data_IF_936629302475
#
_entry.id   IF_936629302475
#
_cell.length_a   1.000
_cell.length_b   1.000
_cell.length_c   1.000
_cell.angle_alpha   90.00
_cell.angle_beta   90.00
_cell.angle_gamma   90.00
#
_symmetry.space_group_name_H-M   'P 1'
#
loop_
_entity.id
_entity.type
_entity.pdbx_description
1 polymer ?
#
# COMPACT_ATOMS: atom_id res chain seq x y z
N UNK A 1 -15.62 -34.40 47.00
CA UNK A 1 -16.29 -34.67 45.57
C UNK A 1 -15.29 -33.92 44.58
N UNK A 2 -14.70 -34.54 43.59
CA UNK A 2 -13.29 -33.46 42.34
C UNK A 2 -14.60 -33.28 41.45
N UNK A 3 -14.10 -32.00 41.44
CA UNK A 3 -15.13 -31.01 40.37
C UNK A 3 -14.60 -31.60 38.86
N UNK A 4 -15.18 -32.23 37.82
CA UNK A 4 -14.71 -32.24 36.36
C UNK A 4 -15.14 -31.03 35.95
N UNK A 5 -13.95 -30.07 35.40
CA UNK A 5 -13.98 -29.28 34.73
C UNK A 5 -14.27 -28.95 33.30
N UNK A 6 -14.52 -30.19 32.81
CA UNK A 6 -14.85 -30.65 31.41
C UNK A 6 -16.88 -30.31 31.16
N UNK A 7 -17.15 -30.02 32.42
CA UNK A 7 -18.83 -30.35 32.59
C UNK A 7 -19.26 -28.93 33.14
N UNK A 8 -18.47 -28.46 33.30
CA UNK A 8 -18.81 -26.68 33.35
C UNK A 8 -18.70 -25.96 32.49
N UNK A 9 -20.13 -24.88 32.32
CA UNK A 9 -20.59 -24.06 31.27
C UNK A 9 -19.22 -22.56 31.02
N UNK A 10 -19.22 -22.47 29.97
CA UNK A 10 -18.10 -21.60 29.54
C UNK A 10 -18.30 -20.40 30.34
N UNK A 11 -16.98 -20.22 31.76
CA UNK A 11 -16.50 -19.54 32.24
C UNK A 11 -16.52 -17.93 31.85
N UNK A 12 -17.47 -17.26 32.60
CA UNK A 12 -18.10 -15.81 32.01
C UNK A 12 -16.41 -15.24 31.81
N UNK A 13 -16.32 -14.52 30.51
CA UNK A 13 -14.90 -14.07 30.50
C UNK A 13 -15.17 -12.69 30.86
N UNK A 14 -14.39 -12.03 31.72
CA UNK A 14 -14.97 -10.99 32.09
C UNK A 14 -14.24 -9.84 30.74
N UNK A 15 -15.32 -9.54 30.55
CA UNK A 15 -15.12 -8.34 29.06
C UNK A 15 -15.34 -6.76 29.73
N UNK A 16 -14.22 -6.44 29.68
CA UNK A 16 -13.43 -4.66 29.89
C UNK A 16 -14.26 -4.29 28.59
N UNK A 17 -15.08 -3.16 29.63
CA UNK A 17 -15.81 -2.10 29.00
C UNK A 17 -14.98 -0.65 27.82
N UNK A 18 -14.98 -0.81 26.28
CA UNK A 18 -14.40 0.15 26.06
C UNK A 18 -15.15 1.62 26.19
N UNK A 19 -13.94 2.20 27.10
CA UNK A 19 -14.96 3.59 27.12
C UNK A 19 -14.46 4.56 26.10
N UNK A 20 -15.21 4.62 24.99
CA UNK A 20 -14.35 5.94 23.40
C UNK A 20 -14.54 7.35 24.33
N UNK A 21 -13.69 7.81 24.50
CA UNK A 21 -13.67 9.57 25.14
C UNK A 21 -13.98 10.10 24.01
N UNK A 22 -13.91 10.37 22.67
CA UNK A 22 -14.10 11.25 21.57
C UNK A 22 -14.53 9.46 20.26
N UNK A 23 -15.70 9.67 19.96
CA UNK A 23 -16.07 8.79 18.29
C UNK A 23 -15.25 10.04 17.32
N UNK A 24 -15.48 11.07 17.66
CA UNK A 24 -15.12 11.78 16.32
C UNK A 24 -13.24 11.96 15.67
N UNK A 25 -12.55 11.76 16.99
CA UNK A 25 -10.53 11.50 17.23
C UNK A 25 -10.82 10.25 15.84
N UNK A 26 -11.38 9.37 15.70
CA UNK A 26 -11.41 8.40 14.83
C UNK A 26 -11.49 8.75 13.33
N UNK A 27 -12.32 9.29 13.13
CA UNK A 27 -12.63 9.99 11.98
C UNK A 27 -11.50 11.18 11.28
N UNK A 28 -10.94 12.00 12.13
CA UNK A 28 -10.26 12.67 11.93
C UNK A 28 -8.88 12.39 11.55
N UNK A 29 -8.17 11.52 12.33
CA UNK A 29 -7.03 10.65 12.28
C UNK A 29 -6.97 10.01 11.24
N UNK A 30 -7.88 9.82 10.57
CA UNK A 30 -7.86 8.46 9.34
C UNK A 30 -7.14 9.66 8.02
N UNK A 31 -7.09 11.27 8.55
CA UNK A 31 -7.54 12.01 7.01
C UNK A 31 -6.14 13.22 7.17
N UNK A 32 -4.65 12.74 7.40
CA UNK A 32 -3.75 13.58 7.97
C UNK A 32 -3.31 14.38 6.90
N UNK A 33 -3.61 13.83 5.53
CA UNK A 33 -3.21 14.63 4.24
C UNK A 33 -4.31 15.48 3.55
N UNK A 34 -5.32 15.54 4.18
CA UNK A 34 -6.43 16.43 3.30
C UNK A 34 -6.16 18.06 3.63
N UNK A 35 -5.34 18.29 4.30
CA UNK A 35 -5.11 19.76 4.69
C UNK A 35 -4.16 20.07 3.80
N UNK A 36 -3.29 18.74 3.76
CA UNK A 36 -2.05 19.80 3.48
C UNK A 36 -1.63 19.50 1.46
N UNK A 37 -2.57 18.45 0.55
CA UNK A 37 -2.25 18.51 -1.11
C UNK A 37 -3.24 19.51 -1.21
N UNK A 38 -4.36 20.56 -0.63
CA UNK A 38 -4.85 22.03 -0.82
C UNK A 38 -4.18 22.95 -1.04
N UNK A 39 -2.84 22.98 -1.11
CA UNK A 39 -1.46 24.08 -1.03
C UNK A 39 -1.11 24.41 -1.83
N UNK A 40 -0.78 23.27 -3.15
CA UNK A 40 -0.20 23.14 -4.33
C UNK A 40 -0.70 23.99 -5.45
N UNK A 41 -1.47 24.67 -5.56
CA UNK A 41 -2.80 25.19 -6.29
C UNK A 41 -3.18 26.67 -5.81
N UNK A 42 -2.60 27.45 -5.61
CA UNK A 42 -2.95 29.29 -5.64
C UNK A 42 -2.12 29.65 -4.29
N UNK A 43 -1.07 30.69 -4.91
CA UNK A 43 -0.27 31.26 -4.00
C UNK A 43 -1.60 32.33 -3.28
N UNK A 44 -1.26 31.74 -1.79
CA UNK A 44 -1.67 32.95 -0.88
C UNK A 44 -1.51 32.10 0.65
N UNK A 45 -0.65 32.64 1.03
CA UNK A 45 -0.42 32.41 3.03
C UNK A 45 -1.62 32.30 3.55
N UNK A 46 -2.82 31.28 3.53
CA UNK A 46 -3.24 31.08 4.52
C UNK A 46 -2.84 29.90 5.47
N UNK A 47 -2.75 29.71 6.49
CA UNK A 47 -3.02 28.88 7.67
C UNK A 47 -4.41 28.54 7.01
N UNK A 48 -5.43 27.23 6.78
CA UNK A 48 -6.54 26.72 7.14
C UNK A 48 -6.79 26.87 8.65
N UNK A 49 -7.01 27.93 9.17
CA UNK A 49 -7.77 27.95 10.10
C UNK A 49 -9.13 27.32 10.27
N UNK A 50 -9.73 26.83 11.73
CA UNK A 50 -10.60 25.98 11.63
C UNK A 50 -11.72 27.00 10.73
N UNK A 51 -11.95 26.90 9.98
CA UNK A 51 -13.16 27.89 9.76
C UNK A 51 -14.85 27.39 10.59
N UNK A 52 -14.77 27.80 11.99
CA UNK A 52 -15.86 28.02 12.78
C UNK A 52 -17.09 29.34 11.67
N UNK A 53 -17.33 29.25 10.13
CA UNK A 53 -17.74 29.58 9.85
C UNK A 53 -19.55 29.79 10.69
N UNK A 54 -20.03 30.84 10.65
CA UNK A 54 -21.35 30.77 11.54
C UNK A 54 -22.32 30.16 10.38
N UNK A 55 -22.88 29.22 11.03
CA UNK A 55 -23.92 28.25 10.16
C UNK A 55 -24.47 29.02 9.36
N UNK A 56 -25.08 30.09 10.06
CA UNK A 56 -26.12 31.02 8.80
C UNK A 56 -25.26 31.78 7.79
N UNK A 57 -23.88 32.13 8.27
CA UNK A 57 -23.11 32.68 7.22
C UNK A 57 -22.92 31.48 5.95
N UNK A 58 -22.80 30.56 6.08
CA UNK A 58 -22.35 29.23 5.15
C UNK A 58 -23.86 28.99 3.92
N UNK A 59 -24.92 29.03 4.98
CA UNK A 59 -25.97 28.76 4.94
C UNK A 59 -26.92 30.30 3.65
N UNK A 60 -26.39 31.43 4.03
CA UNK A 60 -26.33 32.40 3.17
C UNK A 60 -25.79 32.58 2.04
N UNK A 61 -24.89 31.99 1.79
CA UNK A 61 -23.11 31.70 0.70
C UNK A 61 -24.13 30.73 -0.23
N UNK A 62 -24.36 29.65 0.25
CA UNK A 62 -25.07 28.86 -0.28
C UNK A 62 -26.77 28.76 -0.92
N UNK A 63 -27.18 29.64 -0.20
CA UNK A 63 -28.64 30.26 -1.48
C UNK A 63 -28.33 31.13 -1.96
N UNK A 64 -26.76 32.14 -1.96
CA UNK A 64 -26.69 32.90 -2.53
C UNK A 64 -26.19 32.35 -3.96
N UNK A 65 -25.37 31.46 -3.99
CA UNK A 65 -25.06 30.44 -5.01
C UNK A 65 -25.69 29.24 -5.58
N UNK A 66 -27.02 29.27 -4.89
CA UNK A 66 -27.99 28.61 -5.42
C UNK A 66 -28.99 29.10 -6.33
N UNK A 67 -29.26 30.65 -5.68
CA UNK A 67 -30.15 31.72 -6.63
C UNK A 67 -29.51 32.04 -8.33
N UNK A 68 -27.87 32.15 -7.90
CA UNK A 68 -26.82 32.24 -8.59
C UNK A 68 -26.27 31.51 -10.16
N UNK A 69 -26.89 30.33 -9.85
CA UNK A 69 -26.73 28.88 -10.55
C UNK A 69 -28.23 28.93 -11.47
N UNK A 70 -29.24 28.70 -10.22
CA UNK A 70 -30.72 28.50 -10.89
C UNK A 70 -31.09 30.12 -11.93
N UNK A 71 -30.23 31.23 -12.12
CA UNK A 71 -30.07 32.12 -13.13
C UNK A 71 -29.56 31.85 -14.34
N UNK A 72 -28.03 31.43 -13.86
CA UNK A 72 -27.55 30.35 -15.14
C UNK A 72 -28.61 29.09 -15.69
N UNK A 73 -28.51 28.60 -15.23
CA UNK A 73 -29.21 27.16 -16.01
C UNK A 73 -30.33 27.36 -16.03
N UNK A 74 -31.08 28.61 -16.22
CA UNK A 74 -32.56 29.00 -17.08
C UNK A 74 -32.15 30.35 -17.61
N UNK A 75 -31.12 30.48 -18.11
CA UNK A 75 -30.36 31.61 -19.63
C UNK A 75 -29.49 30.41 -20.60
N UNK A 76 -29.42 29.37 -20.31
CA UNK A 76 -28.47 28.36 -21.24
C UNK A 76 -27.87 26.84 -20.74
N UNK A 77 -26.79 26.25 -21.90
CA UNK A 77 -26.59 25.21 -21.14
C UNK A 77 -25.37 25.36 -20.25
N UNK A 78 -25.43 24.38 -18.96
CA UNK A 78 -24.92 24.43 -17.86
C UNK A 78 -23.72 23.57 -18.47
N UNK A 79 -23.52 23.44 -19.40
CA UNK A 79 -21.80 23.33 -19.53
C UNK A 79 -21.57 23.36 -21.05
N UNK A 80 -20.50 24.29 -21.41
CA UNK A 80 -19.93 24.60 -22.72
C UNK A 80 -19.98 23.55 -23.53
N UNK A 81 -20.25 23.44 -24.84
CA UNK A 81 -20.28 22.63 -25.52
C UNK A 81 -18.48 22.03 -25.97
N UNK A 82 -18.25 22.93 -25.79
CA UNK A 82 -16.93 22.69 -26.45
C UNK A 82 -15.38 21.78 -25.10
N UNK A 83 -16.15 22.19 -23.98
CA UNK A 83 -15.62 21.32 -22.94
C UNK A 83 -16.12 20.00 -22.87
N UNK A 84 -17.76 19.83 -23.36
CA UNK A 84 -18.25 18.75 -22.98
C UNK A 84 -17.57 18.11 -24.62
N UNK A 85 -17.17 18.29 -25.90
CA UNK A 85 -16.65 17.76 -26.70
C UNK A 85 -15.01 17.43 -26.65
N UNK A 86 -14.18 18.19 -25.78
CA UNK A 86 -13.16 18.10 -25.44
C UNK A 86 -13.27 16.88 -24.50
N UNK A 87 -13.90 16.64 -23.78
CA UNK A 87 -14.09 15.56 -22.23
C UNK A 87 -14.41 14.02 -23.06
N UNK A 88 -15.16 14.63 -24.55
CA UNK A 88 -15.61 13.17 -25.33
C UNK A 88 -14.62 12.52 -25.86
N UNK A 89 -13.99 13.74 -26.70
CA UNK A 89 -12.46 13.26 -27.40
C UNK A 89 -11.76 12.17 -26.66
N UNK A 90 -11.16 13.12 -25.39
CA UNK A 90 -10.44 12.50 -24.60
C UNK A 90 -10.76 11.16 -23.90
N UNK A 91 -11.69 11.17 -23.52
CA UNK A 91 -12.63 9.77 -23.17
C UNK A 91 -12.55 8.61 -24.03
N UNK A 92 -13.11 9.23 -25.46
CA UNK A 92 -12.87 8.69 -26.78
C UNK A 92 -11.54 7.97 -27.00
N UNK A 93 -10.71 8.85 -26.98
CA UNK A 93 -8.98 8.35 -27.47
C UNK A 93 -8.67 7.48 -26.33
N UNK A 94 -8.57 7.67 -25.11
CA UNK A 94 -8.53 6.79 -23.58
C UNK A 94 -9.04 5.61 -23.90
N UNK A 95 -10.42 5.52 -24.13
CA UNK A 95 -11.38 4.08 -24.43
C UNK A 95 -10.63 2.95 -25.64
N UNK A 96 -10.66 4.01 -26.60
CA UNK A 96 -9.86 3.15 -27.96
C UNK A 96 -8.27 2.92 -27.92
N UNK A 97 -7.46 3.84 -27.27
CA UNK A 97 -6.40 3.68 -26.96
C UNK A 97 -5.99 2.81 -25.55
N UNK A 98 -6.85 2.59 -24.98
CA UNK A 98 -6.78 1.73 -23.80
C UNK A 98 -7.64 -0.10 -24.31
N UNK A 99 -7.54 -0.75 -24.74
CA UNK A 99 -7.92 -2.26 -24.86
C UNK A 99 -8.94 -2.40 -23.50
N UNK A 100 -10.11 -1.52 -23.27
CA UNK A 100 -10.73 -1.73 -22.15
C UNK A 100 -11.63 -3.42 -22.13
N UNK A 101 -11.18 -4.15 -21.67
CA UNK A 101 -11.45 -5.49 -21.54
C UNK A 101 -12.30 -5.14 -20.13
N UNK A 102 -13.37 -4.97 -20.15
CA UNK A 102 -14.34 -4.76 -18.89
C UNK A 102 -15.57 -6.24 -19.45
N UNK A 103 -15.50 -6.52 -18.60
CA UNK A 103 -16.56 -7.68 -18.52
C UNK A 103 -16.42 -9.26 -19.46
N UNK A 104 -15.63 -9.21 -20.11
CA UNK A 104 -14.81 -10.45 -21.04
C UNK A 104 -13.54 -11.08 -20.97
N UNK A 105 -13.35 -12.10 -19.86
CA UNK A 105 -12.59 -12.77 -19.58
C UNK A 105 -11.45 -12.50 -20.60
N UNK A 106 -10.27 -12.05 -20.31
CA UNK A 106 -9.07 -11.93 -20.70
C UNK A 106 -8.67 -13.80 -19.85
N UNK A 107 -8.97 -14.92 -20.83
CA UNK A 107 -8.65 -15.77 -20.26
C UNK A 107 -6.76 -15.99 -20.10
N UNK A 108 -6.94 -16.55 -18.60
CA UNK A 108 -6.22 -16.41 -16.82
C UNK A 108 -4.75 -15.96 -17.99
N UNK A 109 -3.75 -15.16 -18.04
CA UNK A 109 -2.60 -14.54 -18.38
C UNK A 109 -2.09 -16.02 -18.33
N UNK A 110 -2.10 -16.96 -17.32
CA UNK A 110 -1.56 -18.53 -17.10
C UNK A 110 -1.87 -19.52 -18.22
N UNK A 111 -3.26 -19.14 -18.61
CA UNK A 111 -3.71 -20.17 -20.03
C UNK A 111 -2.55 -19.93 -21.35
N UNK A 112 -2.20 -18.45 -22.05
CA UNK A 112 -1.48 -18.55 -22.73
C UNK A 112 -0.02 -18.72 -22.80
N UNK A 113 0.32 -19.24 -21.31
CA UNK A 113 2.08 -19.50 -21.36
C UNK A 113 2.27 -21.18 -21.81
N UNK A 114 3.67 -21.42 -22.17
CA UNK A 114 3.68 -22.74 -22.60
C UNK A 114 3.58 -23.34 -20.99
N UNK A 115 3.26 -24.77 -21.01
CA UNK A 115 3.47 -25.26 -20.07
C UNK A 115 4.44 -25.31 -18.76
N UNK A 116 5.60 -25.76 -19.92
CA UNK A 116 6.91 -25.80 -18.88
C UNK A 116 7.54 -24.39 -18.22
N UNK A 117 6.60 -23.39 -18.76
CA UNK A 117 6.83 -21.94 -17.97
C UNK A 117 6.16 -21.76 -17.03
N UNK A 118 4.55 -22.04 -17.52
CA UNK A 118 4.10 -21.55 -16.06
C UNK A 118 4.02 -22.45 -15.12
N UNK A 119 4.37 -23.61 -15.13
CA UNK A 119 4.66 -24.61 -14.06
C UNK A 119 5.64 -24.14 -13.50
N UNK A 120 7.21 -23.64 -14.39
CA UNK A 120 8.14 -23.21 -13.13
C UNK A 120 7.84 -21.60 -12.68
N UNK A 121 7.33 -21.10 -13.07
CA UNK A 121 6.31 -19.52 -12.45
C UNK A 121 5.87 -20.12 -11.11
N UNK A 122 4.92 -20.90 -11.53
CA UNK A 122 4.03 -21.50 -10.38
C UNK A 122 4.80 -21.69 -8.91
N UNK A 123 5.95 -22.88 -9.35
CA UNK A 123 6.91 -23.26 -8.20
C UNK A 123 7.69 -22.12 -7.59
N UNK A 124 7.99 -21.24 -8.55
CA UNK A 124 8.89 -20.29 -8.32
C UNK A 124 8.30 -19.27 -7.53
N UNK A 125 6.99 -18.74 -7.63
CA UNK A 125 5.84 -18.33 -6.95
C UNK A 125 5.64 -18.83 -5.73
N UNK A 126 5.10 -20.22 -5.48
CA UNK A 126 4.76 -20.43 -4.30
C UNK A 126 6.27 -20.85 -3.40
N UNK A 127 7.32 -20.94 -3.62
CA UNK A 127 8.78 -20.92 -3.16
C UNK A 127 8.80 -19.64 -2.42
N UNK A 128 8.78 -18.63 -3.17
CA UNK A 128 8.88 -17.24 -3.30
C UNK A 128 8.12 -17.00 -1.75
N UNK A 129 6.70 -17.33 -2.17
CA UNK A 129 5.59 -16.90 -0.74
C UNK A 129 6.13 -17.81 1.06
N UNK A 130 6.66 -18.99 0.74
CA UNK A 130 6.94 -19.47 1.44
C UNK A 130 8.06 -19.33 2.28
N UNK A 131 9.54 -18.76 1.52
CA UNK A 131 10.39 -17.72 1.98
C UNK A 131 10.25 -16.47 2.76
N UNK A 132 9.29 -16.23 1.74
CA UNK A 132 8.65 -14.73 2.34
C UNK A 132 8.32 -14.98 4.26
N UNK A 133 6.94 -15.75 3.65
CA UNK A 133 6.52 -16.11 5.45
C UNK A 133 7.44 -16.38 6.33
N UNK A 134 8.62 -17.41 6.02
CA UNK A 134 9.90 -17.68 7.10
C UNK A 134 10.27 -16.35 7.33
N UNK A 135 10.89 -15.59 6.52
CA UNK A 135 11.55 -14.04 6.87
C UNK A 135 10.49 -13.13 7.80
N UNK A 136 9.12 -12.82 7.29
CA UNK A 136 8.95 -12.31 7.82
C UNK A 136 8.15 -12.63 9.66
N UNK A 137 8.51 -13.94 9.60
CA UNK A 137 8.59 -14.81 10.84
C UNK A 137 9.59 -14.79 11.57
N UNK A 138 10.68 -14.28 11.13
CA UNK A 138 11.76 -14.41 11.66
C UNK A 138 11.93 -12.65 11.95
N UNK A 139 10.91 -11.81 12.02
CA UNK A 139 11.22 -10.63 12.77
C UNK A 139 10.25 -10.68 14.20
N UNK A 140 10.81 -9.75 15.10
CA UNK A 140 11.67 -8.87 15.03
C UNK A 140 13.09 -9.52 15.52
N UNK A 141 14.26 -9.00 14.87
CA UNK A 141 15.52 -9.89 14.87
C UNK A 141 16.41 -9.74 16.30
N UNK A 142 15.68 -10.57 17.25
CA UNK A 142 16.10 -10.23 19.03
C UNK A 142 17.33 -11.17 18.87
N UNK A 143 17.44 -12.57 18.50
CA UNK A 143 18.50 -13.22 18.76
C UNK A 143 19.39 -13.16 17.44
N UNK A 144 21.06 -13.90 18.07
CA UNK A 144 21.72 -14.61 16.99
C UNK A 144 21.20 -15.27 16.17
N UNK A 145 20.43 -16.41 16.60
CA UNK A 145 19.94 -17.29 15.63
C UNK A 145 18.70 -16.91 14.11
N UNK A 146 18.10 -15.87 14.96
CA UNK A 146 16.67 -15.55 14.11
C UNK A 146 17.91 -14.82 13.38
N UNK A 147 18.72 -13.53 13.37
CA UNK A 147 19.81 -13.43 12.42
C UNK A 147 20.17 -13.91 11.48
N UNK A 148 21.05 -15.18 11.76
CA UNK A 148 21.52 -16.00 11.06
C UNK A 148 20.52 -16.98 10.05
N UNK A 149 19.52 -16.92 10.72
CA UNK A 149 18.16 -17.42 9.82
C UNK A 149 18.07 -16.18 8.64
N UNK A 150 17.73 -15.16 9.22
CA UNK A 150 17.20 -14.08 8.08
C UNK A 150 18.25 -13.86 7.21
N UNK A 151 19.35 -13.83 7.19
CA UNK A 151 20.49 -13.81 6.50
C UNK A 151 20.67 -14.97 5.36
N UNK A 152 20.53 -16.69 5.77
CA UNK A 152 20.36 -17.23 5.05
C UNK A 152 18.80 -17.25 4.03
N UNK A 153 17.80 -17.08 4.30
CA UNK A 153 16.48 -16.78 3.84
C UNK A 153 16.80 -15.21 2.42
N UNK A 154 17.36 -14.83 3.45
CA UNK A 154 17.97 -12.85 2.41
C UNK A 154 18.62 -13.84 1.05
N UNK A 155 19.75 -14.09 1.40
CA UNK A 155 20.67 -15.19 0.35
C UNK A 155 19.70 -16.07 -0.53
N UNK A 156 18.70 -16.77 -0.18
CA UNK A 156 17.99 -17.50 -1.34
C UNK A 156 16.81 -16.86 -1.77
N UNK A 157 16.60 -15.85 -1.47
CA UNK A 157 15.56 -14.47 -1.62
C UNK A 157 16.12 -14.05 -3.12
N UNK A 158 17.33 -13.37 -2.56
CA UNK A 158 18.28 -13.13 -3.67
C UNK A 158 18.73 -13.77 -4.87
N UNK A 159 19.00 -15.15 -4.99
CA UNK A 159 19.00 -16.73 -5.50
C UNK A 159 17.69 -16.46 -6.38
N UNK A 160 16.69 -16.41 -5.99
CA UNK A 160 15.40 -16.62 -6.61
C UNK A 160 14.87 -14.96 -7.16
N UNK A 161 15.23 -14.05 -7.17
CA UNK A 161 15.19 -12.90 -7.32
C UNK A 161 16.23 -13.07 -9.23
N UNK A 162 17.10 -13.49 -8.83
CA UNK A 162 17.80 -13.96 -10.31
C UNK A 162 17.80 -14.52 -10.91
N UNK A 163 17.18 -15.86 -10.35
CA UNK A 163 16.67 -16.51 -11.49
C UNK A 163 14.53 -16.15 -12.00
N UNK A 164 14.52 -15.42 -11.35
CA UNK A 164 12.90 -14.84 -11.85
C UNK A 164 13.48 -13.79 -13.16
N UNK A 165 14.82 -12.95 -12.80
CA UNK A 165 15.31 -12.01 -13.77
C UNK A 165 15.47 -13.19 -15.03
N UNK A 166 16.26 -13.96 -14.90
CA UNK A 166 16.87 -14.90 -16.11
C UNK A 166 15.47 -15.29 -16.78
N UNK A 167 14.70 -16.00 -16.38
CA UNK A 167 13.44 -16.03 -17.10
C UNK A 167 12.75 -15.10 -17.42
N UNK A 168 12.89 -13.78 -16.83
CA UNK A 168 12.06 -12.77 -17.81
C UNK A 168 13.21 -12.29 -19.08
N UNK A 169 14.19 -12.08 -19.04
CA UNK A 169 15.08 -12.06 -19.80
C UNK A 169 15.31 -12.99 -21.40
N UNK A 170 14.75 -14.66 -20.96
CA UNK A 170 14.74 -15.59 -21.65
C UNK A 170 13.43 -15.23 -22.37
N UNK A 171 12.53 -14.93 -21.71
CA UNK A 171 11.01 -14.85 -22.42
C UNK A 171 11.38 -13.62 -23.37
N UNK A 172 12.41 -12.49 -23.41
CA UNK A 172 12.64 -11.69 -24.10
C UNK A 172 13.01 -11.59 -25.65
N UNK A 173 12.27 -13.12 -26.03
CA UNK A 173 12.20 -13.48 -27.50
C UNK A 173 10.68 -13.80 -27.88
N UNK A 174 9.70 -14.04 -26.59
CA UNK A 174 8.72 -14.66 -27.32
C UNK A 174 7.25 -13.64 -27.14
N UNK A 175 5.95 -13.82 -27.37
CA UNK A 175 4.83 -13.19 -27.68
C UNK A 175 4.28 -12.99 -26.46
N UNK A 176 4.85 -14.08 -25.83
CA UNK A 176 3.99 -13.94 -23.87
C UNK A 176 4.49 -12.90 -23.20
N UNK A 177 5.28 -11.80 -23.39
CA UNK A 177 6.75 -11.26 -22.57
C UNK A 177 5.62 -10.49 -21.66
N UNK A 178 4.63 -9.77 -21.93
CA UNK A 178 3.93 -8.61 -21.29
C UNK A 178 3.26 -9.45 -20.19
N UNK A 179 2.62 -10.57 -20.38
CA UNK A 179 1.96 -11.40 -19.22
C UNK A 179 3.16 -11.81 -18.83
N UNK A 180 4.06 -12.69 -18.91
CA UNK A 180 5.09 -12.79 -18.01
C UNK A 180 5.47 -11.68 -16.81
N UNK A 181 5.96 -10.52 -18.03
CA UNK A 181 6.20 -9.11 -16.81
C UNK A 181 5.02 -8.85 -16.21
N UNK A 182 3.65 -9.00 -16.30
CA UNK A 182 3.17 -8.25 -15.29
C UNK A 182 2.55 -9.40 -14.18
N UNK A 183 3.23 -11.04 -14.43
CA UNK A 183 3.08 -11.23 -12.96
C UNK A 183 4.26 -11.40 -12.26
N UNK A 184 5.28 -11.37 -13.20
CA UNK A 184 6.31 -11.15 -12.16
C UNK A 184 6.64 -9.59 -11.56
N UNK A 185 6.24 -8.74 -12.08
CA UNK A 185 6.66 -7.42 -11.47
C UNK A 185 6.10 -7.66 -9.95
N UNK A 186 5.01 -8.15 -9.58
CA UNK A 186 4.28 -8.73 -7.16
C UNK A 186 5.48 -9.31 -6.81
N UNK A 187 5.78 -10.56 -7.80
CA UNK A 187 6.96 -11.42 -7.17
C UNK A 187 8.34 -10.40 -7.24
N UNK A 188 8.62 -9.84 -7.57
CA UNK A 188 9.80 -8.98 -7.72
C UNK A 188 10.03 -7.91 -6.87
N UNK A 189 8.54 -6.89 -6.76
CA UNK A 189 8.47 -6.15 -5.55
C UNK A 189 8.51 -6.40 -4.43
N UNK A 190 7.91 -7.96 -3.97
CA UNK A 190 8.05 -8.28 -2.89
C UNK A 190 9.52 -8.69 -2.77
N UNK A 191 9.55 -9.09 -3.30
CA UNK A 191 11.55 -9.51 -2.80
C UNK A 191 12.07 -8.49 -2.48
N UNK A 192 12.24 -7.40 -3.19
CA UNK A 192 13.14 -6.12 -3.34
C UNK A 192 12.29 -5.59 -2.15
N UNK A 193 11.60 -5.37 -1.73
CA UNK A 193 10.52 -4.77 -0.19
C UNK A 193 11.34 -6.16 1.32
N UNK A 194 11.63 -7.21 0.78
CA UNK A 194 11.72 -8.04 1.77
C UNK A 194 13.84 -7.37 1.70
N UNK A 195 14.29 -7.85 1.33
CA UNK A 195 16.00 -7.29 0.95
C UNK A 195 16.01 -5.67 1.55
N UNK A 196 15.65 -5.04 1.12
CA UNK A 196 15.59 -3.70 1.57
C UNK A 196 15.32 -3.65 3.31
N UNK A 197 13.71 -4.36 3.36
CA UNK A 197 13.40 -4.42 5.20
C UNK A 197 14.72 -5.07 5.69
N UNK A 198 15.44 -6.00 4.98
CA UNK A 198 16.14 -6.88 5.89
C UNK A 198 17.74 -5.90 6.36
N UNK A 199 18.29 -4.83 5.26
CA UNK A 199 19.38 -3.63 5.20
C UNK A 199 19.13 -2.90 5.92
N UNK A 200 17.77 -2.25 5.48
CA UNK A 200 17.52 -1.19 6.86
C UNK A 200 17.85 -1.93 8.65
N UNK A 201 17.06 -2.68 8.57
CA UNK A 201 17.00 -3.50 9.83
C UNK A 201 18.53 -3.42 11.01
N UNK A 202 19.65 -4.43 9.70
CA UNK A 202 21.20 -4.25 9.73
C UNK A 202 21.63 -2.96 9.88
N UNK A 203 21.39 -2.00 9.31
CA UNK A 203 21.63 -0.58 9.34
C UNK A 203 21.80 0.06 10.59
N UNK A 204 20.16 0.09 11.05
CA UNK A 204 19.80 0.28 12.71
C UNK A 204 20.43 -0.35 13.75
N UNK A 205 20.59 -2.08 13.32
CA UNK A 205 21.10 -2.81 14.46
C UNK A 205 23.11 -2.11 14.67
N UNK A 206 23.44 -1.98 13.40
CA UNK A 206 24.98 -1.32 13.50
C UNK A 206 24.95 0.62 14.10
N UNK A 207 23.98 1.17 13.49
CA UNK A 207 24.20 2.31 14.58
C UNK A 207 23.93 2.08 15.96
N UNK A 208 22.75 1.79 16.57
CA UNK A 208 22.51 1.11 17.62
C UNK A 208 23.87 0.59 18.65
N UNK A 209 24.84 -0.16 18.43
CA UNK A 209 25.77 -1.22 18.52
C UNK A 209 26.73 0.11 18.44
N UNK A 210 27.09 1.16 17.97
CA UNK A 210 28.21 2.43 17.79
C UNK A 210 27.59 3.26 18.95
N UNK A 211 26.47 3.55 18.86
CA UNK A 211 25.86 4.55 20.51
C UNK A 211 26.02 4.27 21.43
N UNK A 212 26.15 2.81 21.52
CA UNK A 212 26.74 1.71 23.07
C UNK A 212 27.80 2.81 23.26
N UNK A 213 28.87 2.06 22.27
CA UNK A 213 30.53 2.10 22.43
C UNK A 213 30.32 3.62 23.05
N UNK A 214 30.25 4.31 21.75
CA UNK A 214 30.90 5.66 21.96
C UNK A 214 30.22 6.55 23.51
N UNK A 215 29.17 5.62 24.02
CA UNK A 215 28.93 6.44 25.53
C UNK A 215 29.23 5.63 26.67
N UNK A 216 29.99 4.30 26.76
CA UNK A 216 31.27 3.66 27.87
C UNK A 216 32.80 4.65 26.89
N UNK A 217 32.77 5.19 26.19
CA UNK A 217 34.20 5.68 26.17
C UNK A 217 34.54 7.08 26.58
N UNK A 218 33.68 7.41 27.65
CA UNK A 218 33.50 9.11 28.32
C UNK A 218 35.00 8.54 29.20
N UNK A 219 36.23 9.27 29.08
CA UNK A 219 37.03 9.31 30.19
C UNK A 219 36.23 9.98 31.14
N UNK A 220 36.76 9.30 32.37
CA UNK A 220 36.62 9.58 33.76
C UNK A 220 38.13 10.33 34.38
N UNK A 221 37.45 11.78 34.05
CA UNK A 221 39.14 12.56 34.50
C UNK A 221 39.03 12.51 36.30
N UNK A 222 39.88 11.95 36.89
CA UNK A 222 40.42 11.74 38.11
C UNK A 222 40.61 13.43 38.22
#
# INVERSE_FOLDING_TARGET
MTRVDDLEGPQAQNFVPLCIQDPRSYFDSQHPNAEMNQSVSSGSLSKPSPMVADPGEVLSAFRRQRSELQTVCSTGTMVAPDVAAKVLHELTYYISGRKFRVGKQAGNFLDNLPRGTKEEILQLSATTHELLRHFWAAFPLTSNTLRDKALRIKEALTQLQNKLQVLLKESEKQDYRHSLSQLSVSLTQALDAAILHYENDEKMNVKSSQKISTLNGAPIVV
#
